data_IF_820997022361
#
_entry.id   IF_820997022361
#
_cell.length_a   1.000
_cell.length_b   1.000
_cell.length_c   1.000
_cell.angle_alpha   90.00
_cell.angle_beta   90.00
_cell.angle_gamma   90.00
#
_symmetry.space_group_name_H-M   'P 1'
#
loop_
_entity.id
_entity.type
_entity.pdbx_description
1 polymer ?
#
# COMPACT_ATOMS: atom_id res chain seq x y z
N UNK A 1 -17.03 1.43 -20.68
CA UNK A 1 -16.58 1.78 -22.29
C UNK A 1 -15.83 2.79 -22.52
N UNK A 2 -16.30 4.01 -21.79
CA UNK A 2 -15.92 5.45 -21.52
C UNK A 2 -14.74 6.05 -21.16
N UNK A 3 -14.05 4.99 -20.54
CA UNK A 3 -13.07 5.73 -19.58
C UNK A 3 -12.01 5.09 -20.39
N UNK A 4 -11.81 3.74 -21.28
CA UNK A 4 -10.81 3.48 -21.93
C UNK A 4 -10.25 4.29 -23.35
N UNK A 5 -11.32 5.47 -23.99
CA UNK A 5 -11.50 6.07 -24.90
C UNK A 5 -10.79 7.53 -24.50
N UNK A 6 -10.54 7.80 -23.68
CA UNK A 6 -9.91 9.31 -22.53
C UNK A 6 -8.75 8.83 -22.25
N UNK A 7 -7.94 7.90 -23.17
CA UNK A 7 -6.10 7.79 -22.46
C UNK A 7 -5.33 8.43 -23.01
N UNK A 8 -4.08 8.58 -22.68
CA UNK A 8 -3.12 9.59 -23.62
C UNK A 8 -3.07 8.60 -24.76
N UNK A 9 -2.74 7.53 -25.07
CA UNK A 9 -2.75 6.28 -25.90
C UNK A 9 -4.00 6.90 -27.11
N UNK A 10 -5.11 6.80 -26.90
CA UNK A 10 -6.00 7.41 -27.84
C UNK A 10 -5.75 8.80 -28.51
N UNK A 11 -5.04 9.46 -27.92
CA UNK A 11 -4.71 10.97 -28.37
C UNK A 11 -3.79 11.21 -29.05
N UNK A 12 -2.63 10.28 -28.96
CA UNK A 12 -1.62 9.68 -29.09
C UNK A 12 -1.73 9.30 -30.61
N UNK A 13 -2.59 8.27 -31.20
CA UNK A 13 -3.12 7.84 -31.81
C UNK A 13 -3.87 8.82 -33.01
N UNK A 14 -4.16 9.75 -32.45
CA UNK A 14 -5.32 10.72 -33.52
C UNK A 14 -4.41 11.76 -33.73
N UNK A 15 -2.96 11.84 -33.11
CA UNK A 15 -2.17 13.20 -33.48
C UNK A 15 -1.15 12.70 -34.41
N UNK A 16 -0.81 11.36 -34.63
CA UNK A 16 -0.20 11.15 -35.36
C UNK A 16 -0.50 10.11 -36.60
N UNK A 17 -1.93 10.42 -37.12
CA UNK A 17 -2.65 9.66 -38.04
C UNK A 17 -2.52 8.25 -38.04
N UNK A 18 -2.12 7.47 -36.58
CA UNK A 18 -2.68 5.97 -36.60
C UNK A 18 -4.03 5.38 -36.66
N UNK A 19 -4.46 4.61 -37.87
CA UNK A 19 -5.63 3.82 -38.06
C UNK A 19 -6.05 3.18 -37.04
N UNK A 20 -7.08 3.60 -36.34
CA UNK A 20 -7.44 2.60 -35.03
C UNK A 20 -7.76 1.33 -35.24
N UNK A 21 -8.98 1.59 -36.61
CA UNK A 21 -9.62 0.23 -37.21
C UNK A 21 -8.51 -0.86 -38.13
N UNK A 22 -7.30 -0.51 -38.19
CA UNK A 22 -6.05 -1.33 -39.32
C UNK A 22 -4.99 -1.83 -37.40
N UNK A 23 -5.10 -0.76 -36.93
CA UNK A 23 -4.30 -1.13 -35.51
C UNK A 23 -5.36 -2.12 -34.76
N UNK A 24 -6.26 -2.42 -34.35
CA UNK A 24 -7.16 -3.02 -33.81
C UNK A 24 -7.36 -4.29 -34.37
N UNK A 25 -7.27 -4.90 -35.62
CA UNK A 25 -6.99 -5.40 -36.55
C UNK A 25 -5.63 -6.44 -36.46
N UNK A 26 -4.62 -5.71 -36.39
CA UNK A 26 -3.11 -6.17 -36.25
C UNK A 26 -3.35 -6.70 -34.98
N UNK A 27 -3.56 -6.18 -34.01
CA UNK A 27 -3.52 -6.99 -32.77
C UNK A 27 -4.58 -7.55 -32.00
N UNK A 28 -6.06 -7.75 -32.88
CA UNK A 28 -6.41 -9.25 -32.73
C UNK A 28 -5.61 -10.46 -33.74
N UNK A 29 -5.59 -10.06 -34.76
CA UNK A 29 -4.44 -11.51 -35.24
C UNK A 29 -3.19 -11.67 -34.40
N UNK A 30 -2.49 -10.63 -33.56
CA UNK A 30 -1.08 -11.23 -33.07
C UNK A 30 -1.50 -11.54 -31.63
N UNK A 31 -2.52 -11.35 -31.47
CA UNK A 31 -3.24 -12.34 -29.68
C UNK A 31 -3.81 -14.08 -30.62
N UNK A 32 -4.16 -13.86 -31.55
CA UNK A 32 -4.96 -15.34 -31.92
C UNK A 32 -3.76 -15.79 -32.25
N UNK A 33 -2.40 -15.37 -32.34
CA UNK A 33 -1.58 -15.93 -32.79
C UNK A 33 -0.90 -16.93 -31.57
N UNK A 34 -0.89 -16.17 -30.23
CA UNK A 34 -0.42 -16.26 -29.46
C UNK A 34 -0.77 -18.09 -28.93
N UNK A 35 0.05 -18.64 -27.93
CA UNK A 35 0.06 -20.23 -27.90
C UNK A 35 -1.39 -19.87 -26.89
N UNK A 36 -2.25 -20.91 -27.36
CA UNK A 36 -3.31 -21.31 -26.32
C UNK A 36 -3.01 -22.60 -25.36
N UNK A 37 -3.32 -22.68 -23.99
CA UNK A 37 -3.51 -23.84 -22.92
C UNK A 37 -2.64 -24.04 -21.90
N UNK A 38 -1.86 -22.22 -21.46
CA UNK A 38 -0.79 -22.55 -20.52
C UNK A 38 -2.20 -22.50 -19.38
N UNK A 39 -2.19 -23.19 -18.06
CA UNK A 39 -2.90 -23.69 -16.80
C UNK A 39 -2.19 -22.81 -15.69
N UNK A 40 -1.31 -22.23 -15.59
CA UNK A 40 -0.86 -21.47 -14.96
C UNK A 40 -0.04 -20.22 -15.24
N UNK A 41 0.06 -18.81 -14.87
CA UNK A 41 1.00 -17.78 -15.61
C UNK A 41 1.88 -17.71 -13.75
N UNK A 42 3.25 -17.93 -14.50
CA UNK A 42 3.92 -17.75 -13.21
C UNK A 42 4.56 -16.73 -12.91
N UNK A 43 4.56 -15.42 -14.13
CA UNK A 43 5.36 -14.13 -14.08
C UNK A 43 4.97 -13.55 -15.13
N UNK A 44 5.22 -12.20 -15.24
CA UNK A 44 4.52 -11.33 -16.11
C UNK A 44 6.07 -11.32 -17.13
N UNK A 45 5.94 -11.11 -18.43
CA UNK A 45 7.03 -11.07 -19.50
C UNK A 45 7.80 -9.84 -19.19
N UNK A 46 9.01 -10.26 -19.07
CA UNK A 46 10.39 -9.54 -19.27
C UNK A 46 9.64 -7.91 -20.09
N UNK A 47 9.48 -8.35 -21.28
CA UNK A 47 9.26 -6.65 -21.99
C UNK A 47 7.88 -6.23 -21.14
N UNK A 48 7.17 -6.76 -20.93
CA UNK A 48 6.10 -5.90 -19.60
C UNK A 48 6.86 -5.12 -18.54
N UNK A 49 7.95 -5.93 -17.90
CA UNK A 49 8.70 -5.04 -16.46
C UNK A 49 9.49 -3.96 -17.08
N UNK A 50 9.95 -4.39 -18.35
CA UNK A 50 10.99 -3.40 -18.84
C UNK A 50 10.34 -2.11 -19.39
N UNK A 51 8.77 -2.25 -20.12
CA UNK A 51 8.27 -1.38 -20.57
C UNK A 51 7.52 -0.55 -19.46
N UNK A 52 7.34 -1.44 -18.51
CA UNK A 52 7.17 -0.15 -17.26
C UNK A 52 8.19 0.27 -16.82
N UNK A 53 9.19 0.05 -16.57
CA UNK A 53 10.63 0.40 -15.80
C UNK A 53 10.71 1.61 -16.97
N UNK A 54 11.14 1.62 -18.21
CA UNK A 54 11.47 2.36 -18.83
C UNK A 54 10.01 3.78 -19.23
N UNK A 55 8.64 3.68 -19.13
CA UNK A 55 7.94 4.40 -18.79
C UNK A 55 8.03 4.90 -17.59
N UNK A 56 8.43 4.55 -16.51
CA UNK A 56 8.48 5.25 -15.16
C UNK A 56 10.12 6.55 -15.50
N UNK A 57 11.32 5.44 -16.12
CA UNK A 57 12.33 6.89 -16.11
C UNK A 57 12.48 8.04 -16.94
N UNK A 58 11.45 7.45 -18.09
CA UNK A 58 11.16 8.63 -19.22
C UNK A 58 9.86 9.47 -18.50
N UNK A 59 9.20 9.14 -17.67
CA UNK A 59 8.20 9.93 -17.00
C UNK A 59 8.78 10.67 -16.01
N UNK A 60 9.65 10.45 -15.03
CA UNK A 60 10.14 11.08 -14.10
C UNK A 60 11.39 12.17 -14.47
N UNK A 61 12.20 11.58 -15.92
CA UNK A 61 13.65 12.17 -15.54
C UNK A 61 13.46 13.56 -16.79
N UNK A 62 12.68 13.34 -17.58
CA UNK A 62 11.94 14.12 -19.01
C UNK A 62 10.81 14.93 -18.43
N UNK A 63 10.01 14.76 -17.65
CA UNK A 63 8.57 15.14 -17.45
C UNK A 63 8.35 15.49 -15.61
N UNK A 64 9.00 14.84 -14.63
CA UNK A 64 9.18 15.20 -13.14
C UNK A 64 7.94 14.38 -12.62
N UNK A 65 7.77 13.60 -13.65
CA UNK A 65 6.25 13.35 -12.91
C UNK A 65 6.73 11.47 -12.40
N UNK A 66 5.81 11.77 -10.65
CA UNK A 66 5.81 10.20 -10.13
C UNK A 66 5.20 9.29 -10.19
N UNK A 67 4.06 9.04 -10.85
CA UNK A 67 3.54 8.35 -12.00
C UNK A 67 3.48 8.14 -12.82
N UNK A 68 3.18 6.63 -13.44
CA UNK A 68 3.50 5.87 -14.54
C UNK A 68 2.12 6.33 -15.17
N UNK A 69 1.90 6.99 -16.27
CA UNK A 69 0.44 7.02 -17.46
C UNK A 69 0.85 6.78 -18.42
N UNK A 70 -0.11 5.89 -19.79
CA UNK A 70 -0.17 5.56 -20.91
C UNK A 70 0.72 6.21 -21.67
N UNK A 71 1.14 7.47 -21.71
CA UNK A 71 1.72 8.59 -22.58
C UNK A 71 3.03 8.22 -22.33
N UNK A 72 3.71 8.16 -21.28
CA UNK A 72 4.86 7.63 -20.78
C UNK A 72 5.75 6.32 -21.36
N UNK A 73 4.71 5.00 -20.94
CA UNK A 73 4.54 3.75 -21.53
C UNK A 73 4.99 3.61 -23.16
N UNK A 74 4.11 4.20 -23.72
CA UNK A 74 4.36 4.28 -25.23
C UNK A 74 5.45 4.70 -25.83
N UNK A 75 6.28 6.06 -24.87
CA UNK A 75 7.28 6.69 -24.96
C UNK A 75 8.12 5.75 -24.53
N UNK A 76 8.17 5.55 -23.95
CA UNK A 76 9.20 4.27 -23.14
C UNK A 76 9.48 2.92 -24.40
N UNK A 77 8.55 2.43 -24.55
CA UNK A 77 8.55 1.45 -25.68
C UNK A 77 9.05 1.85 -26.54
N UNK A 78 8.83 3.00 -27.38
CA UNK A 78 9.07 3.10 -28.70
C UNK A 78 10.69 3.75 -28.35
N UNK A 79 11.18 4.62 -27.40
CA UNK A 79 12.85 5.12 -27.22
C UNK A 79 13.09 3.99 -27.24
N UNK A 80 13.16 2.07 -26.72
CA UNK A 80 13.53 1.42 -26.02
C UNK A 80 13.67 0.19 -27.51
N UNK A 81 15.20 0.16 -28.14
CA UNK A 81 15.39 -0.83 -29.53
C UNK A 81 14.62 -2.02 -29.08
N UNK A 82 14.91 -2.86 -28.33
CA UNK A 82 14.32 -3.97 -27.94
C UNK A 82 12.66 -4.18 -27.92
N UNK A 83 11.54 -3.21 -27.35
CA UNK A 83 10.40 -3.02 -27.07
C UNK A 83 9.60 -2.28 -28.44
N UNK A 84 10.47 -1.33 -29.05
CA UNK A 84 10.00 -0.62 -29.90
C UNK A 84 10.39 -1.92 -31.33
N UNK A 85 11.20 -2.79 -31.25
CA UNK A 85 11.56 -3.87 -32.49
C UNK A 85 9.90 -4.51 -32.04
N UNK A 86 9.63 -5.07 -31.11
CA UNK A 86 8.50 -5.94 -30.66
C UNK A 86 7.11 -5.22 -30.96
N UNK A 87 7.24 -4.08 -30.43
CA UNK A 87 6.23 -3.40 -31.32
C UNK A 87 5.74 -3.22 -32.16
N UNK A 88 6.34 -2.89 -33.20
CA UNK A 88 6.38 -2.66 -34.16
C UNK A 88 6.19 -4.00 -35.70
N UNK A 89 6.37 -5.37 -34.70
CA UNK A 89 6.62 -6.65 -34.96
C UNK A 89 4.83 -7.04 -34.91
N UNK A 90 4.24 -6.13 -33.78
CA UNK A 90 2.90 -6.84 -33.42
C UNK A 90 1.86 -5.16 -35.03
N UNK A 91 2.25 -4.32 -35.28
CA UNK A 91 1.48 -3.61 -35.81
C UNK A 91 2.43 -2.49 -36.75
N UNK A 92 2.66 -2.46 -38.26
CA UNK A 92 3.29 -1.27 -38.58
C UNK A 92 2.60 0.46 -38.43
N UNK A 93 1.77 0.38 -37.86
CA UNK A 93 0.81 1.66 -37.48
C UNK A 93 1.54 2.76 -36.43
N UNK A 94 2.29 1.49 -35.88
CA UNK A 94 3.43 2.43 -34.65
C UNK A 94 4.38 2.96 -35.16
N UNK A 95 4.80 2.65 -36.01
CA UNK A 95 6.21 3.75 -37.07
C UNK A 95 5.71 5.07 -37.31
N UNK A 96 4.19 5.30 -37.26
CA UNK A 96 4.09 6.64 -37.62
C UNK A 96 3.97 7.43 -36.50
N UNK A 97 4.11 7.13 -35.18
CA UNK A 97 4.54 7.79 -33.61
C UNK A 97 6.15 7.81 -34.35
N UNK A 98 6.20 9.34 -33.74
CA UNK A 98 7.99 9.51 -34.05
C UNK A 98 8.07 9.97 -32.21
N UNK A 99 9.02 9.03 -31.56
CA UNK A 99 8.97 8.81 -30.33
C UNK A 99 10.02 10.66 -29.79
N UNK A 100 10.69 11.18 -31.39
CA UNK A 100 11.29 12.93 -31.02
C UNK A 100 10.38 13.49 -30.57
N UNK A 101 9.48 13.61 -31.91
CA UNK A 101 8.45 14.96 -31.33
C UNK A 101 7.20 14.50 -30.87
N UNK A 102 6.96 13.17 -29.82
CA UNK A 102 6.20 12.91 -29.17
C UNK A 102 6.64 13.49 -27.63
N UNK A 103 8.23 13.06 -27.41
CA UNK A 103 8.64 13.37 -26.26
C UNK A 103 8.71 15.25 -26.37
N UNK A 104 8.98 15.47 -27.44
CA UNK A 104 9.20 17.81 -27.03
C UNK A 104 7.91 18.14 -26.95
N UNK A 105 6.73 17.61 -27.42
CA UNK A 105 5.80 18.13 -27.86
C UNK A 105 4.08 17.70 -26.22
N UNK A 106 5.09 16.63 -25.73
CA UNK A 106 3.95 15.83 -25.46
C UNK A 106 3.00 16.07 -24.37
N UNK A 107 2.86 17.18 -23.47
CA UNK A 107 1.88 18.61 -22.53
C UNK A 107 1.00 18.80 -24.17
N UNK A 108 1.58 19.12 -25.17
CA UNK A 108 0.71 19.94 -26.37
C UNK A 108 -0.31 18.80 -26.48
N UNK A 109 -0.02 16.90 -27.12
CA UNK A 109 -0.43 16.14 -27.40
C UNK A 109 -1.65 15.63 -26.38
N UNK A 110 -1.14 15.45 -25.05
CA UNK A 110 -1.89 14.96 -23.66
C UNK A 110 -2.31 16.04 -22.86
N UNK A 111 -2.17 17.31 -22.85
CA UNK A 111 -2.48 18.10 -21.96
C UNK A 111 -3.81 18.06 -21.37
N UNK A 112 -4.94 17.75 -21.70
CA UNK A 112 -6.61 17.69 -21.91
C UNK A 112 -6.59 16.18 -21.18
N UNK A 113 -6.00 15.15 -21.38
CA UNK A 113 -6.09 13.93 -21.21
C UNK A 113 -6.52 13.77 -19.51
N UNK A 114 -7.64 12.95 -19.27
CA UNK A 114 -8.24 12.56 -17.77
C UNK A 114 -6.80 12.34 -17.23
N UNK A 115 -6.31 11.64 -17.60
CA UNK A 115 -5.07 10.86 -16.78
C UNK A 115 -3.80 11.96 -16.35
N UNK A 116 -3.93 13.46 -16.99
CA UNK A 116 -3.37 14.38 -15.89
C UNK A 116 -4.03 14.99 -14.92
N UNK A 117 -5.71 14.37 -14.85
CA UNK A 117 -5.87 14.59 -13.54
C UNK A 117 -5.29 14.19 -12.27
N UNK A 118 -4.48 12.72 -12.81
CA UNK A 118 -4.21 11.72 -12.12
C UNK A 118 -2.53 12.25 -11.55
N UNK A 119 -1.92 12.89 -12.10
CA UNK A 119 -0.86 13.68 -11.94
C UNK A 119 -0.80 14.31 -10.48
N UNK A 120 -0.74 13.49 -9.56
CA UNK A 120 -1.16 13.61 -8.06
C UNK A 120 0.29 14.97 -7.98
N UNK A 121 -0.25 16.58 -8.21
CA UNK A 121 0.82 17.56 -8.03
C UNK A 121 1.68 17.77 -6.84
N UNK A 122 2.53 16.95 -6.74
CA UNK A 122 3.58 17.35 -5.61
C UNK A 122 4.51 18.42 -5.78
N UNK A 123 4.03 19.20 -5.73
CA UNK A 123 4.61 20.64 -5.29
C UNK A 123 5.87 20.94 -5.86
N UNK A 124 6.34 20.03 -6.80
CA UNK A 124 7.50 20.24 -7.83
C UNK A 124 7.60 20.90 -8.87
N UNK A 125 7.81 21.99 -8.78
CA UNK A 125 8.05 23.31 -9.57
C UNK A 125 9.16 22.36 -10.37
N UNK A 126 9.15 22.08 -11.81
CA UNK A 126 10.01 22.02 -12.16
C UNK A 126 10.68 23.02 -13.05
N UNK A 127 12.47 23.24 -12.66
CA UNK A 127 12.90 24.24 -13.14
C UNK A 127 13.40 23.78 -14.46
N UNK A 128 14.05 25.20 -15.16
CA UNK A 128 13.97 25.02 -16.10
C UNK A 128 14.43 24.28 -16.89
N UNK A 129 14.36 23.72 -18.38
CA UNK A 129 15.82 22.52 -18.86
C UNK A 129 16.81 22.97 -19.12
N UNK A 130 17.64 22.47 -18.09
CA UNK A 130 19.66 23.05 -18.48
C UNK A 130 19.85 23.25 -17.15
N UNK A 131 19.38 23.73 -15.97
CA UNK A 131 19.50 23.96 -14.86
C UNK A 131 20.19 22.60 -14.44
N UNK A 132 21.24 22.25 -13.43
CA UNK A 132 21.93 20.93 -12.93
C UNK A 132 20.78 20.54 -11.86
N UNK A 133 20.36 19.25 -12.03
CA UNK A 133 19.60 18.82 -11.30
C UNK A 133 19.91 19.33 -9.91
N UNK A 134 18.96 20.06 -9.68
CA UNK A 134 19.36 20.56 -8.16
C UNK A 134 18.58 19.51 -7.28
N UNK A 135 19.02 18.54 -6.29
CA UNK A 135 19.74 18.08 -4.83
C UNK A 135 18.79 19.21 -4.23
N UNK A 136 17.76 19.98 -4.20
CA UNK A 136 17.49 20.84 -3.04
C UNK A 136 17.91 20.93 -1.72
N UNK A 137 19.20 22.03 -1.47
CA UNK A 137 19.82 21.98 -0.50
C UNK A 137 19.06 22.06 0.73
N UNK A 138 19.53 20.72 1.64
CA UNK A 138 18.58 20.54 2.53
C UNK A 138 17.81 21.54 3.24
N UNK A 139 18.24 23.42 3.04
CA UNK A 139 17.42 24.14 3.54
C UNK A 139 16.56 24.46 2.89
N UNK A 140 16.09 24.29 1.77
CA UNK A 140 15.07 24.72 1.18
C UNK A 140 13.02 23.76 1.30
N UNK A 141 13.30 22.64 2.12
CA UNK A 141 12.49 22.43 2.90
C UNK A 141 11.91 23.21 4.21
N UNK A 142 10.18 23.69 4.36
CA UNK A 142 9.60 24.30 5.15
C UNK A 142 9.76 23.62 6.21
N UNK A 143 10.21 24.49 7.53
CA UNK A 143 10.16 24.02 8.69
C UNK A 143 8.96 23.28 9.37
N UNK A 144 9.18 21.95 9.36
CA UNK A 144 8.22 20.82 9.56
C UNK A 144 8.00 19.33 8.08
N UNK A 145 8.21 20.12 7.14
CA UNK A 145 8.14 19.40 6.05
C UNK A 145 8.18 17.86 6.05
N UNK A 146 9.56 17.71 6.45
CA UNK A 146 10.06 15.97 6.54
C UNK A 146 9.49 15.71 7.62
N UNK A 147 9.14 15.95 8.89
CA UNK A 147 7.99 15.49 9.81
C UNK A 147 7.05 15.16 9.30
N UNK A 148 6.09 15.72 8.53
CA UNK A 148 4.78 16.13 7.95
C UNK A 148 4.97 14.48 6.71
N UNK A 149 6.15 14.72 6.37
CA UNK A 149 6.00 13.44 5.16
C UNK A 149 6.55 12.25 5.58
N UNK A 150 7.66 11.71 6.45
CA UNK A 150 8.14 10.61 7.08
C UNK A 150 7.56 10.32 8.04
N UNK A 151 6.49 10.69 8.55
CA UNK A 151 5.98 10.24 10.46
C UNK A 151 4.62 10.65 10.08
N UNK A 152 3.80 9.87 10.78
CA UNK A 152 2.52 10.07 10.82
C UNK A 152 2.07 10.11 12.53
N UNK A 153 1.32 11.10 12.55
CA UNK A 153 0.70 11.71 13.82
C UNK A 153 -0.01 10.78 14.47
N UNK A 154 0.08 10.11 15.92
CA UNK A 154 -0.57 9.04 15.92
C UNK A 154 -1.69 9.70 17.21
N UNK A 155 -1.30 10.73 18.18
CA UNK A 155 -1.67 11.65 18.59
C UNK A 155 -3.12 12.68 17.85
N UNK A 156 -3.03 12.78 17.24
CA UNK A 156 -3.73 13.24 15.75
C UNK A 156 -4.89 12.16 15.79
N UNK A 157 -4.82 10.89 15.05
CA UNK A 157 -4.96 9.69 14.97
C UNK A 157 -5.95 9.69 16.12
N UNK A 158 -5.46 9.45 17.23
CA UNK A 158 -6.01 9.69 18.27
C UNK A 158 -7.56 10.03 18.84
N UNK A 159 -7.00 11.42 18.37
CA UNK A 159 -8.19 12.86 18.46
C UNK A 159 -9.00 12.77 17.52
N UNK A 160 -9.04 11.62 16.20
CA UNK A 160 -9.86 11.43 15.39
C UNK A 160 -10.66 10.56 15.18
N UNK A 161 -10.48 9.81 16.28
CA UNK A 161 -10.72 8.37 16.59
C UNK A 161 -9.99 7.54 15.80
N UNK A 162 -9.65 7.81 15.43
CA UNK A 162 -9.30 6.39 13.81
C UNK A 162 -8.65 5.44 14.41
N UNK A 163 -8.34 5.32 16.04
CA UNK A 163 -7.30 4.48 16.72
C UNK A 163 -8.06 3.46 17.17
N UNK A 164 -8.35 1.77 17.40
CA UNK A 164 -9.07 0.87 17.98
C UNK A 164 -9.23 1.42 19.51
N UNK A 165 -10.27 1.04 20.09
CA UNK A 165 -10.03 0.75 21.62
C UNK A 165 -8.88 -0.09 22.19
N UNK A 166 -7.75 0.43 22.84
CA UNK A 166 -6.89 -0.61 23.14
C UNK A 166 -7.21 -1.40 24.71
N UNK A 167 -7.39 -2.79 24.48
CA UNK A 167 -7.80 -3.50 26.19
C UNK A 167 -6.27 -4.38 26.62
N UNK A 168 -6.68 -4.52 27.69
CA UNK A 168 -5.57 -5.39 28.28
C UNK A 168 -4.17 -5.57 28.10
N UNK A 169 -3.35 -3.87 27.70
CA UNK A 169 -2.18 -3.73 27.57
C UNK A 169 -1.65 -2.44 28.90
N UNK A 170 -2.26 -2.39 30.03
CA UNK A 170 -2.76 -1.27 30.46
C UNK A 170 -0.93 -1.46 31.31
N UNK A 171 -0.94 -3.13 31.94
CA UNK A 171 0.59 -2.89 32.66
C UNK A 171 1.99 -2.10 31.70
N UNK A 172 2.21 -2.69 29.78
CA UNK A 172 2.98 -2.27 29.87
C UNK A 172 2.93 -0.66 29.31
N UNK A 173 1.53 -0.21 29.14
CA UNK A 173 1.41 1.24 29.07
C UNK A 173 1.74 1.77 30.06
N UNK A 174 1.57 1.67 31.25
CA UNK A 174 2.06 2.23 32.55
C UNK A 174 3.61 2.30 32.76
N UNK A 175 4.14 1.12 32.34
CA UNK A 175 6.15 0.65 32.73
C UNK A 175 6.86 1.62 30.82
N UNK A 176 5.93 2.02 29.76
CA UNK A 176 6.22 3.02 28.64
C UNK A 176 6.57 4.02 29.71
N UNK A 177 4.91 4.76 29.95
CA UNK A 177 5.22 5.81 31.03
C UNK A 177 5.94 5.81 31.97
N UNK A 178 6.25 5.16 32.95
CA UNK A 178 7.31 5.04 33.84
C UNK A 178 9.09 5.60 33.39
N UNK A 179 9.28 4.43 32.20
CA UNK A 179 9.96 4.74 31.74
C UNK A 179 10.42 6.13 31.20
N UNK A 180 9.48 6.79 30.08
CA UNK A 180 9.49 7.59 29.66
C UNK A 180 9.66 9.25 30.64
N UNK A 181 9.22 9.13 31.71
CA UNK A 181 9.57 9.73 33.08
C UNK A 181 10.91 9.67 33.83
N UNK A 182 11.84 9.09 33.21
CA UNK A 182 13.06 8.61 33.60
C UNK A 182 14.28 10.13 33.12
N UNK A 183 15.12 10.25 34.50
CA UNK A 183 16.26 11.14 34.15
C UNK A 183 16.81 10.36 32.82
N UNK A 184 17.26 8.96 33.15
CA UNK A 184 18.38 8.39 32.39
C UNK A 184 17.42 7.24 31.59
N UNK A 185 17.90 6.23 30.31
CA UNK A 185 17.43 5.28 30.25
C UNK A 185 16.07 5.41 30.16
N UNK A 186 15.41 6.88 29.23
CA UNK A 186 14.13 6.70 29.49
C UNK A 186 13.73 6.85 27.63
N UNK A 187 14.67 6.29 26.93
CA UNK A 187 13.95 5.34 25.76
C UNK A 187 13.25 3.87 26.04
N UNK A 188 11.88 3.49 25.63
CA UNK A 188 11.78 1.72 25.98
C UNK A 188 11.47 1.76 24.82
N UNK A 189 11.78 0.32 24.86
CA UNK A 189 11.80 -0.75 23.81
C UNK A 189 10.93 -2.00 24.18
N UNK A 190 9.90 -1.73 23.23
CA UNK A 190 9.31 -2.87 23.56
C UNK A 190 9.45 -4.24 22.72
N UNK A 191 9.86 -5.18 23.28
CA UNK A 191 10.08 -6.46 22.41
C UNK A 191 9.42 -7.44 22.91
N UNK A 192 9.23 -7.86 21.80
CA UNK A 192 8.36 -9.40 21.93
C UNK A 192 8.17 -10.08 20.30
N UNK A 193 7.23 -11.24 20.24
CA UNK A 193 7.26 -11.71 19.00
C UNK A 193 6.14 -10.90 17.98
N UNK A 194 6.10 -11.11 16.64
CA UNK A 194 5.77 -10.51 16.00
C UNK A 194 4.11 -10.98 16.41
N UNK A 195 3.25 -10.12 16.37
CA UNK A 195 1.66 -10.36 16.31
C UNK A 195 1.45 -10.37 18.11
N UNK A 196 2.32 -10.16 18.64
CA UNK A 196 1.78 -10.03 19.91
C UNK A 196 1.11 -8.67 20.35
N UNK A 197 1.10 -7.40 19.67
CA UNK A 197 0.48 -6.35 19.93
C UNK A 197 1.53 -5.39 20.28
N UNK A 198 2.72 -5.40 19.99
CA UNK A 198 3.65 -4.21 20.26
C UNK A 198 3.62 -2.84 19.84
N UNK A 199 2.48 -2.50 18.39
CA UNK A 199 2.13 -1.19 17.98
C UNK A 199 1.22 -0.70 18.71
N UNK A 200 0.19 -1.43 19.16
CA UNK A 200 -1.01 -1.90 19.95
C UNK A 200 -0.86 -0.62 21.34
N UNK A 201 0.74 -1.37 21.94
CA UNK A 201 0.90 -0.68 23.63
C UNK A 201 1.25 0.59 23.21
N UNK A 202 1.46 1.20 21.47
CA UNK A 202 2.18 2.39 21.41
C UNK A 202 0.80 3.34 21.15
N UNK A 203 -0.13 2.59 20.52
CA UNK A 203 -1.48 3.22 19.78
C UNK A 203 -2.40 3.46 21.42
N UNK A 204 -2.22 2.46 21.97
CA UNK A 204 -2.87 3.01 23.59
C UNK A 204 -2.08 3.88 24.22
N UNK A 205 -1.23 4.30 24.75
CA UNK A 205 -0.44 5.58 24.96
C UNK A 205 -0.71 6.23 24.34
N UNK A 206 -0.98 6.78 22.72
CA UNK A 206 -1.72 8.01 22.26
C UNK A 206 -2.93 7.82 22.81
N UNK A 207 -3.77 6.92 23.06
CA UNK A 207 -5.49 7.37 23.37
C UNK A 207 -4.90 7.78 25.18
N UNK A 208 -4.14 7.14 25.72
CA UNK A 208 -4.04 7.87 26.76
C UNK A 208 -3.52 9.76 26.98
N UNK A 209 -3.00 9.54 26.01
CA UNK A 209 -2.09 11.13 26.11
C UNK A 209 -3.43 11.85 25.26
N UNK A 210 -3.86 11.70 24.46
CA UNK A 210 -5.41 12.39 24.30
C UNK A 210 -6.23 12.34 25.34
N UNK A 211 -6.64 11.28 25.97
CA UNK A 211 -7.74 11.32 27.30
C UNK A 211 -7.40 12.39 28.27
N UNK A 212 -5.79 12.30 28.02
CA UNK A 212 -5.31 13.19 29.91
C UNK A 212 -4.62 12.15 30.68
N UNK A 213 -5.10 10.86 30.83
CA UNK A 213 -4.50 9.79 31.60
C UNK A 213 -3.14 10.03 31.73
N UNK A 214 -1.93 10.48 31.51
CA UNK A 214 -0.56 10.53 31.24
C UNK A 214 -0.10 12.19 32.07
N UNK A 215 1.20 11.61 33.12
CA UNK A 215 1.35 12.57 33.79
C UNK A 215 1.52 13.81 33.07
N UNK A 216 1.82 14.94 33.84
CA UNK A 216 2.31 16.34 33.50
C UNK A 216 2.76 16.21 32.08
N UNK A 217 4.01 16.20 32.01
CA UNK A 217 4.96 15.98 31.71
C UNK A 217 4.80 15.53 30.23
N UNK A 218 3.66 14.83 29.88
CA UNK A 218 3.65 13.81 28.93
C UNK A 218 1.80 14.36 28.09
N UNK A 219 1.38 15.71 28.94
CA UNK A 219 -0.45 15.76 28.13
C UNK A 219 0.23 16.48 26.90
N UNK A 220 1.19 17.62 26.47
CA UNK A 220 1.55 18.23 25.28
C UNK A 220 2.20 17.71 24.25
N UNK A 221 2.70 16.27 24.86
CA UNK A 221 3.67 15.80 23.72
C UNK A 221 3.13 15.25 22.41
N UNK A 222 3.58 15.19 21.49
CA UNK A 222 2.63 14.61 20.06
C UNK A 222 3.53 12.86 19.97
N UNK A 223 3.07 12.44 19.81
CA UNK A 223 3.63 10.81 19.82
C UNK A 223 3.54 10.64 17.62
N UNK A 224 4.50 10.55 17.46
CA UNK A 224 4.65 10.11 15.53
C UNK A 224 5.71 8.88 15.73
N UNK A 225 4.37 8.01 14.40
CA UNK A 225 5.02 6.90 13.95
C UNK A 225 6.36 7.28 12.95
N UNK A 226 7.79 6.70 13.04
CA UNK A 226 8.10 6.91 11.94
C UNK A 226 7.76 5.94 11.19
N UNK A 227 7.81 6.20 9.48
CA UNK A 227 7.82 5.70 8.32
C UNK A 227 9.18 5.11 7.94
N UNK A 228 9.73 3.62 8.46
CA UNK A 228 11.26 3.62 7.66
C UNK A 228 10.56 3.04 6.27
N UNK A 229 9.61 3.06 5.16
CA UNK A 229 9.25 2.34 4.37
C UNK A 229 9.66 3.81 3.17
N UNK A 230 8.77 4.65 3.95
CA UNK A 230 8.89 5.75 3.09
C UNK A 230 10.38 6.74 3.17
N UNK A 231 11.42 6.91 4.10
CA UNK A 231 12.40 7.00 3.96
C UNK A 231 13.35 6.12 2.91
N UNK A 232 13.35 4.63 2.96
CA UNK A 232 13.53 4.29 1.84
C UNK A 232 13.27 3.85 0.77
N UNK A 233 12.06 4.96 0.60
CA UNK A 233 11.60 5.04 -1.02
C UNK A 233 11.87 5.61 -1.92
N UNK A 234 12.15 5.11 -3.28
CA UNK A 234 13.26 6.32 -4.19
C UNK A 234 14.71 6.49 -3.55
N UNK A 235 15.30 6.18 -2.26
CA UNK A 235 16.98 6.80 -1.73
C UNK A 235 17.91 5.82 -3.05
N UNK A 236 17.68 5.84 -4.14
CA UNK A 236 18.26 5.53 -5.09
C UNK A 236 19.91 5.59 -5.12
N UNK A 237 20.08 6.87 -4.39
CA UNK A 237 21.69 7.21 -4.08
C UNK A 237 22.25 7.43 -2.64
N UNK A 238 23.35 6.97 -2.41
CA UNK A 238 23.94 6.20 -1.52
C UNK A 238 24.26 8.03 0.01
N UNK A 239 23.32 7.90 0.49
CA UNK A 239 23.11 8.84 1.78
C UNK A 239 21.88 9.49 1.79
N UNK A 240 21.05 9.37 1.32
CA UNK A 240 19.76 10.57 0.71
C UNK A 240 18.55 9.82 1.77
N UNK A 241 18.74 8.62 2.31
CA UNK A 241 18.53 7.96 3.59
C UNK A 241 18.73 8.47 4.61
N UNK A 242 19.92 8.89 4.85
CA UNK A 242 20.54 9.18 6.00
C UNK A 242 20.28 10.57 5.91
N UNK A 243 20.22 11.78 5.02
CA UNK A 243 19.66 12.75 4.97
C UNK A 243 18.26 13.10 5.53
N UNK A 244 17.30 12.34 4.66
CA UNK A 244 16.16 12.34 5.30
C UNK A 244 15.90 11.99 6.52
N UNK A 245 16.48 11.19 6.74
CA UNK A 245 16.56 10.79 8.86
C UNK A 245 16.98 12.19 9.45
N UNK A 246 18.34 12.36 9.26
CA UNK A 246 18.32 13.93 9.51
C UNK A 246 17.92 14.84 9.76
N UNK A 247 16.90 14.99 8.68
CA UNK A 247 16.15 16.05 8.76
C UNK A 247 15.02 15.67 9.55
N UNK A 248 14.31 15.03 9.63
CA UNK A 248 13.55 14.06 10.39
C UNK A 248 14.02 14.55 12.12
N UNK A 249 14.91 14.39 12.84
CA UNK A 249 15.89 14.65 13.75
C UNK A 249 15.65 16.20 14.14
N UNK A 250 15.80 16.65 13.04
CA UNK A 250 16.46 18.31 13.33
C UNK A 250 15.41 18.85 13.61
N UNK A 251 14.17 18.21 12.88
CA UNK A 251 12.44 18.76 12.57
C UNK A 251 11.69 18.74 14.11
N UNK A 252 12.23 17.44 14.64
CA UNK A 252 12.19 16.60 15.98
C UNK A 252 12.40 17.81 17.26
N UNK A 253 13.73 17.86 17.11
CA UNK A 253 14.80 19.16 17.86
C UNK A 253 13.82 20.50 17.85
N UNK A 254 13.82 21.20 16.73
CA UNK A 254 13.05 22.19 16.58
C UNK A 254 11.59 22.25 16.46
N UNK A 255 11.03 21.21 16.97
CA UNK A 255 9.21 21.52 17.40
C UNK A 255 9.16 22.35 19.01
N UNK A 256 8.16 23.39 18.24
CA UNK A 256 7.63 24.06 19.48
C UNK A 256 7.20 22.95 20.83
N UNK A 257 6.28 21.85 20.21
CA UNK A 257 6.02 20.95 21.10
C UNK A 257 6.83 19.84 21.53
N UNK A 258 6.96 19.06 22.48
CA UNK A 258 8.10 18.37 22.84
C UNK A 258 7.29 16.80 21.56
N UNK A 259 8.24 16.59 20.94
CA UNK A 259 7.27 15.13 20.22
C UNK A 259 8.39 13.55 20.48
N UNK A 260 7.40 12.54 20.81
CA UNK A 260 8.33 11.48 21.15
C UNK A 260 8.47 10.66 19.31
N UNK A 261 9.16 10.09 19.15
CA UNK A 261 9.03 9.24 17.58
C UNK A 261 8.78 7.95 17.88
N UNK A 262 8.27 7.12 18.03
CA UNK A 262 7.72 5.65 17.93
C UNK A 262 8.78 5.17 16.40
N UNK A 263 9.09 4.21 16.44
CA UNK A 263 10.47 3.52 15.88
C UNK A 263 10.13 1.77 15.66
N UNK A 264 9.18 1.49 14.69
CA UNK A 264 8.44 -0.07 14.77
C UNK A 264 9.67 -0.61 13.97
N UNK A 265 10.05 -2.09 14.46
CA UNK A 265 11.27 -2.29 13.53
C UNK A 265 12.61 -2.02 14.01
N UNK A 266 12.80 -1.22 15.14
CA UNK A 266 14.10 -0.50 14.83
C UNK A 266 15.45 -1.01 14.72
N UNK A 267 15.32 -2.38 14.64
CA UNK A 267 16.97 -3.10 14.72
C UNK A 267 16.88 -3.01 12.70
N UNK A 268 15.91 -2.88 11.63
CA UNK A 268 15.85 -2.08 10.63
C UNK A 268 17.27 -0.81 10.29
N UNK A 269 16.96 0.12 11.38
CA UNK A 269 17.78 1.41 11.54
C UNK A 269 19.11 1.14 12.07
N UNK A 270 19.25 0.62 13.39
CA UNK A 270 20.59 -0.32 13.64
C UNK A 270 21.32 -1.44 13.05
N UNK A 271 20.83 -2.22 12.54
CA UNK A 271 21.53 -3.67 12.29
C UNK A 271 21.97 -3.87 10.79
N UNK A 272 21.66 -3.26 9.71
CA UNK A 272 21.95 -3.21 8.47
C UNK A 272 23.13 -2.86 8.26
N UNK A 273 23.94 -3.37 9.23
CA UNK A 273 25.75 -3.41 8.38
C UNK A 273 26.29 -4.28 7.42
N UNK A 274 25.06 -4.50 6.73
CA UNK A 274 25.55 -5.43 5.25
C UNK A 274 24.79 -5.15 4.30
N UNK A 275 23.68 -4.28 4.25
CA UNK A 275 23.77 -3.46 3.14
C UNK A 275 23.76 -2.14 2.74
N UNK A 276 24.55 -2.20 1.57
CA UNK A 276 25.16 -0.82 1.34
C UNK A 276 24.12 -0.16 1.74
N UNK A 277 24.17 1.00 2.23
CA UNK A 277 23.06 2.24 3.10
C UNK A 277 22.88 2.63 4.53
N UNK A 278 22.65 1.29 5.41
CA UNK A 278 21.74 1.24 6.58
C UNK A 278 23.10 1.24 7.87
N UNK A 279 24.08 1.35 7.57
CA UNK A 279 24.72 1.51 8.63
C UNK A 279 25.18 3.07 9.16
N UNK A 280 25.04 3.88 8.31
CA UNK A 280 24.80 5.28 9.24
C UNK A 280 24.01 5.18 9.56
N UNK A 281 22.63 5.25 9.63
CA UNK A 281 21.57 5.73 10.22
C UNK A 281 21.68 5.20 11.60
N UNK A 282 22.33 4.28 12.41
CA UNK A 282 22.89 4.09 13.62
C UNK A 282 23.36 5.41 13.81
N UNK A 283 24.53 5.37 13.48
CA UNK A 283 25.13 7.14 13.56
C UNK A 283 24.71 7.87 13.64
N UNK A 284 23.29 8.28 12.72
CA UNK A 284 22.81 9.77 13.21
C UNK A 284 22.04 9.49 14.51
N UNK A 285 21.01 8.22 14.69
CA UNK A 285 20.41 7.76 16.06
C UNK A 285 21.02 7.98 17.50
N UNK A 286 22.35 7.49 17.57
CA UNK A 286 23.06 7.52 18.55
C UNK A 286 23.21 8.69 19.52
N UNK A 287 24.31 9.72 18.60
CA UNK A 287 24.25 11.15 19.43
C UNK A 287 22.93 11.66 19.40
N UNK A 288 21.84 11.87 18.55
CA UNK A 288 20.56 12.32 18.90
C UNK A 288 19.76 11.82 20.83
N UNK A 289 20.27 10.58 21.00
CA UNK A 289 19.37 9.54 21.98
C UNK A 289 20.73 9.84 23.06
N UNK A 290 21.88 10.33 22.64
CA UNK A 290 22.97 10.27 23.49
C UNK A 290 22.61 11.67 24.54
N UNK A 291 22.33 12.56 23.44
CA UNK A 291 22.38 13.50 24.10
C UNK A 291 21.02 13.98 25.36
N UNK A 292 20.13 13.09 24.67
CA UNK A 292 18.95 13.58 25.15
C UNK A 292 17.98 14.26 24.43
N UNK A 293 18.72 14.54 22.61
CA UNK A 293 17.81 15.40 22.45
C UNK A 293 16.34 15.08 21.60
N UNK A 294 16.35 13.78 21.57
CA UNK A 294 15.76 12.71 20.79
C UNK A 294 15.05 11.76 22.06
N UNK A 295 13.58 11.84 22.14
CA UNK A 295 13.01 10.67 23.05
C UNK A 295 12.51 9.82 21.62
N UNK A 296 12.79 8.63 22.02
CA UNK A 296 12.19 7.82 20.98
C UNK A 296 11.01 6.37 22.23
N UNK A 297 10.00 5.99 21.25
CA UNK A 297 9.89 4.51 21.74
C UNK A 297 10.06 3.53 20.38
N UNK A 298 10.25 2.82 20.67
CA UNK A 298 11.01 1.34 19.82
C UNK A 298 10.58 0.35 20.14
N UNK A 299 10.88 -0.41 19.17
CA UNK A 299 9.38 -2.18 18.73
C UNK A 299 10.69 -2.51 17.84
N UNK A 300 10.61 -3.55 18.73
CA UNK A 300 11.77 -4.63 17.96
C UNK A 300 11.45 -6.58 18.11
N UNK A 301 11.76 -7.13 17.53
CA UNK A 301 11.38 -8.27 18.34
C UNK A 301 12.94 -8.87 19.46
N UNK A 302 12.49 -9.93 20.17
CA UNK A 302 13.58 -10.36 21.26
C UNK A 302 14.44 -10.73 20.54
N UNK A 303 14.42 -11.66 19.62
CA UNK A 303 15.96 -12.34 18.59
C UNK A 303 16.76 -11.19 18.24
N UNK A 304 15.89 -10.04 17.61
CA UNK A 304 16.60 -9.07 16.74
C UNK A 304 17.29 -7.74 17.97
N UNK A 305 16.49 -7.70 18.72
CA UNK A 305 16.86 -6.85 20.13
C UNK A 305 18.70 -7.09 20.55
N UNK A 306 18.50 -8.44 21.12
CA UNK A 306 19.67 -9.60 21.52
C UNK A 306 20.98 -9.19 20.14
N UNK A 307 20.72 -9.29 18.92
CA UNK A 307 21.42 -9.56 17.82
C UNK A 307 22.13 -8.03 17.59
N UNK A 308 21.28 -7.39 17.55
CA UNK A 308 21.56 -5.86 16.99
C UNK A 308 21.67 -4.85 18.04
N UNK A 309 20.76 -4.83 19.01
CA UNK A 309 20.57 -3.39 20.14
C UNK A 309 21.37 -3.79 21.63
N UNK A 310 21.60 -5.24 22.06
CA UNK A 310 21.62 -5.63 23.10
C UNK A 310 23.33 -5.52 23.15
N UNK A 311 24.15 -5.65 21.83
CA UNK A 311 25.37 -5.48 21.62
C UNK A 311 26.13 -4.23 21.57
N UNK A 312 25.00 -3.07 21.49
CA UNK A 312 25.68 -1.94 21.37
C UNK A 312 25.83 -1.11 23.08
N UNK A 313 26.89 -1.08 23.44
CA UNK A 313 26.82 -0.59 24.80
C UNK A 313 26.24 1.05 24.91
N UNK A 314 26.40 1.56 23.45
CA UNK A 314 26.10 3.41 23.57
C UNK A 314 24.28 3.28 23.24
N UNK A 315 23.36 2.19 22.71
CA UNK A 315 22.22 1.74 23.10
C UNK A 315 21.90 1.31 24.04
N UNK A 316 22.27 0.34 24.73
CA UNK A 316 21.74 -0.21 26.14
C UNK A 316 21.69 0.73 27.16
N UNK A 317 22.95 1.86 26.99
CA UNK A 317 22.66 2.72 28.22
C UNK A 317 21.56 4.02 27.84
N UNK A 318 20.75 3.70 26.68
CA UNK A 318 19.76 4.60 26.41
C UNK A 318 18.31 3.96 26.69
N UNK A 319 18.72 2.61 26.12
CA UNK A 319 17.19 1.84 26.03
C UNK A 319 16.84 1.45 27.29
N UNK A 320 15.56 1.25 27.59
CA UNK A 320 15.26 0.22 28.16
C UNK A 320 14.06 -0.29 28.07
N UNK A 321 14.36 -1.85 28.44
CA UNK A 321 13.55 -3.24 27.66
C UNK A 321 12.02 -3.18 28.32
N UNK A 322 10.97 -3.04 27.50
CA UNK A 322 9.20 -3.22 28.03
C UNK A 322 9.25 -4.94 27.17
N UNK A 323 9.07 -5.72 28.12
CA UNK A 323 8.65 -7.03 27.16
C UNK A 323 7.10 -7.40 27.27
N UNK A 324 6.83 -7.44 26.26
CA UNK A 324 5.21 -7.44 25.17
C UNK A 324 5.08 -8.89 25.19
N UNK A 325 4.79 -10.13 26.22
CA UNK A 325 4.42 -10.93 25.89
C UNK A 325 2.85 -11.33 25.32
N UNK A 326 3.04 -12.70 24.65
CA UNK A 326 1.69 -13.12 24.27
C UNK A 326 0.68 -13.09 25.53
N UNK A 327 -0.32 -12.58 25.32
CA UNK A 327 -1.44 -12.60 26.18
C UNK A 327 -2.25 -14.10 26.73
N UNK A 328 -2.53 -14.30 27.36
CA UNK A 328 -3.31 -15.46 27.81
C UNK A 328 -4.50 -15.37 26.98
N UNK A 329 -5.05 -16.75 26.80
CA UNK A 329 -6.97 -16.74 26.52
C UNK A 329 -7.68 -15.92 26.90
N UNK A 330 -7.63 -15.26 27.89
CA UNK A 330 -8.76 -14.69 28.72
C UNK A 330 -8.14 -13.53 28.46
N UNK A 331 -7.01 -12.50 28.70
CA UNK A 331 -6.83 -11.42 27.86
C UNK A 331 -6.35 -11.15 26.44
N UNK A 332 -6.20 -12.32 25.62
CA UNK A 332 -7.01 -12.44 24.36
C UNK A 332 -8.33 -11.95 23.77
N UNK A 333 -9.42 -12.35 24.94
CA UNK A 333 -10.58 -12.65 24.38
C UNK A 333 -11.13 -11.27 24.93
N UNK A 334 -10.64 -10.57 26.36
CA UNK A 334 -10.96 -8.88 26.57
C UNK A 334 -10.40 -8.02 25.10
N UNK A 335 -9.10 -8.60 24.83
CA UNK A 335 -8.32 -7.52 23.93
C UNK A 335 -9.40 -7.68 22.36
N UNK A 336 -10.18 -8.76 21.96
CA UNK A 336 -11.06 -9.11 20.84
C UNK A 336 -12.25 -8.49 21.25
N UNK A 337 -12.94 -8.60 22.23
CA UNK A 337 -14.42 -7.88 22.76
C UNK A 337 -14.09 -6.19 22.17
N UNK A 338 -12.86 -5.77 22.48
CA UNK A 338 -12.66 -4.33 22.47
C UNK A 338 -12.71 -3.70 21.21
N UNK A 339 -11.67 -4.75 20.06
CA UNK A 339 -12.28 -4.53 18.57
C UNK A 339 -13.31 -4.81 17.47
N UNK A 340 -14.12 -5.56 18.42
CA UNK A 340 -15.01 -6.54 18.35
C UNK A 340 -16.09 -5.35 17.37
N UNK A 341 -16.47 -3.87 18.06
CA UNK A 341 -17.47 -2.81 17.32
C UNK A 341 -16.80 -2.04 15.78
N UNK A 342 -15.41 -2.32 15.67
CA UNK A 342 -14.80 -2.22 14.33
C UNK A 342 -15.04 -2.61 13.77
N UNK A 343 -14.75 -4.07 13.79
CA UNK A 343 -15.19 -5.27 13.09
C UNK A 343 -16.49 -5.23 12.09
N UNK A 344 -17.87 -5.19 13.31
CA UNK A 344 -18.94 -5.23 13.14
C UNK A 344 -19.13 -4.20 11.92
N UNK A 345 -18.70 -2.45 12.49
CA UNK A 345 -18.52 -1.72 11.47
C UNK A 345 -18.33 -1.82 10.33
N UNK A 346 -17.32 -2.52 9.98
CA UNK A 346 -16.48 -2.87 8.65
C UNK A 346 -16.88 -3.93 7.51
N UNK A 347 -17.62 -4.94 8.45
CA UNK A 347 -18.27 -5.89 7.42
C UNK A 347 -19.36 -5.83 7.38
N UNK A 348 -20.04 -4.79 8.40
CA UNK A 348 -21.85 -4.79 8.35
C UNK A 348 -22.42 -6.16 8.79
N UNK A 349 -21.68 -6.75 9.77
CA UNK A 349 -21.69 -8.13 10.27
C UNK A 349 -22.38 -7.93 11.82
N UNK A 350 -22.86 -8.98 12.19
CA UNK A 350 -22.77 -9.27 14.14
C UNK A 350 -22.20 -9.99 14.35
N UNK A 351 -21.34 -9.71 15.89
CA UNK A 351 -20.43 -10.68 16.14
C UNK A 351 -21.00 -10.74 17.55
N UNK A 352 -21.00 -12.36 17.46
CA UNK A 352 -21.32 -12.57 18.99
C UNK A 352 -20.15 -13.28 19.99
N UNK A 353 -20.20 -12.84 21.38
CA UNK A 353 -18.99 -13.27 21.72
C UNK A 353 -18.87 -14.52 22.06
N UNK A 354 -19.81 -15.40 21.63
CA UNK A 354 -19.24 -17.05 21.05
C UNK A 354 -18.24 -17.16 20.42
N UNK A 355 -18.00 -16.38 19.57
CA UNK A 355 -17.31 -16.38 18.45
C UNK A 355 -16.36 -15.42 18.54
N UNK A 356 -16.33 -14.56 19.24
CA UNK A 356 -14.73 -13.76 19.61
C UNK A 356 -13.97 -15.11 20.74
N UNK A 357 -15.14 -16.03 21.80
CA UNK A 357 -13.83 -16.93 22.56
C UNK A 357 -13.62 -18.00 21.45
N UNK A 358 -14.22 -18.15 20.31
CA UNK A 358 -14.09 -19.26 19.74
C UNK A 358 -13.18 -18.96 19.03
N UNK A 359 -12.86 -17.97 18.25
CA UNK A 359 -11.76 -17.21 17.59
C UNK A 359 -10.70 -17.33 18.38
N UNK A 360 -10.42 -16.98 19.57
CA UNK A 360 -9.13 -16.88 20.29
C UNK A 360 -8.95 -18.63 20.69
N UNK A 361 -9.99 -19.54 21.13
CA UNK A 361 -9.63 -21.00 21.34
C UNK A 361 -8.68 -21.56 19.99
N UNK A 362 -9.84 -21.59 19.19
CA UNK A 362 -9.41 -22.37 17.49
C UNK A 362 -7.92 -21.39 17.25
N UNK A 363 -7.83 -20.32 17.19
CA UNK A 363 -6.63 -19.62 16.92
C UNK A 363 -5.51 -20.35 17.52
N UNK A 364 -5.39 -20.12 18.83
CA UNK A 364 -4.32 -20.70 19.94
C UNK A 364 -3.85 -21.92 19.45
N UNK A 365 -5.42 -23.21 19.25
CA UNK A 365 -5.14 -24.26 18.96
C UNK A 365 -4.70 -25.09 17.63
N UNK A 366 -5.18 -24.05 16.75
CA UNK A 366 -4.55 -24.67 15.73
C UNK A 366 -3.87 -23.59 14.73
N UNK A 367 -3.82 -22.62 14.91
CA UNK A 367 -2.29 -21.74 14.49
C UNK A 367 -0.78 -21.64 15.30
N UNK A 368 -0.16 -22.88 15.56
CA UNK A 368 1.16 -22.40 16.43
C UNK A 368 1.77 -21.06 16.20
N UNK A 369 2.43 -20.94 14.56
CA UNK A 369 3.18 -20.32 13.88
C UNK A 369 3.03 -18.72 14.38
N UNK A 370 1.94 -18.42 14.98
CA UNK A 370 1.59 -16.84 15.19
C UNK A 370 1.15 -17.00 16.58
N UNK A 371 1.24 -15.40 16.87
CA UNK A 371 0.80 -15.27 18.52
C UNK A 371 -0.59 -14.34 18.21
N UNK A 372 -1.03 -14.95 19.67
CA UNK A 372 -2.65 -14.16 20.26
C UNK A 372 -1.98 -12.57 20.35
N UNK A 373 -2.80 -11.70 19.96
CA UNK A 373 -4.18 -12.47 19.65
C UNK A 373 -4.26 -11.77 17.75
N UNK A 374 -3.28 -11.10 17.11
CA UNK A 374 -3.29 -11.48 15.76
C UNK A 374 -4.07 -12.53 15.26
N UNK A 375 -3.64 -13.86 15.13
CA UNK A 375 -3.94 -14.59 14.86
C UNK A 375 -5.42 -14.60 15.29
N UNK A 376 -5.93 -14.72 16.25
CA UNK A 376 -7.30 -14.03 16.99
C UNK A 376 -8.21 -13.34 15.86
N UNK A 377 -7.98 -12.29 15.72
CA UNK A 377 -8.07 -11.19 14.63
C UNK A 377 -8.12 -11.36 13.03
N UNK A 378 -6.99 -12.32 13.43
CA UNK A 378 -6.71 -12.29 11.37
C UNK A 378 -8.10 -13.44 11.04
N UNK A 379 -8.17 -14.44 12.12
CA UNK A 379 -9.48 -15.60 12.18
C UNK A 379 -10.69 -15.12 12.10
N UNK A 380 -11.28 -13.83 12.72
CA UNK A 380 -12.31 -13.54 12.96
C UNK A 380 -12.59 -12.78 11.77
N UNK A 381 -11.50 -11.33 11.02
CA UNK A 381 -11.71 -11.38 9.89
C UNK A 381 -12.08 -11.84 9.10
N UNK A 382 -11.24 -12.87 8.94
CA UNK A 382 -12.08 -13.83 7.60
C UNK A 382 -13.33 -14.51 7.71
N UNK A 383 -13.72 -14.91 8.75
CA UNK A 383 -14.86 -15.46 9.30
C UNK A 383 -16.06 -13.79 8.80
N UNK A 384 -16.14 -12.80 9.09
CA UNK A 384 -16.64 -11.78 9.17
C UNK A 384 -17.01 -11.67 7.59
N UNK A 385 -15.44 -11.37 7.15
CA UNK A 385 -15.72 -11.16 5.62
C UNK A 385 -16.38 -12.40 4.61
N UNK A 386 -15.96 -13.69 5.38
CA UNK A 386 -17.20 -14.86 4.73
C UNK A 386 -18.82 -14.89 4.77
N UNK A 387 -18.99 -14.17 6.06
CA UNK A 387 -20.24 -14.05 6.17
C UNK A 387 -20.69 -12.53 5.26
N UNK A 388 -20.45 -11.44 5.64
CA UNK A 388 -20.72 -10.37 4.73
C UNK A 388 -20.74 -10.51 3.23
N UNK A 389 -19.75 -11.35 2.38
CA UNK A 389 -19.72 -12.00 0.92
C UNK A 389 -21.80 -12.68 1.16
N UNK A 390 -21.37 -14.29 2.26
CA UNK A 390 -22.54 -14.78 2.09
C UNK A 390 -23.74 -14.06 1.87
N UNK A 391 -23.81 -13.07 2.85
CA UNK A 391 -25.22 -12.45 3.02
C UNK A 391 -25.75 -11.57 1.60
N UNK A 392 -25.17 -11.03 1.12
CA UNK A 392 -25.27 -10.68 -0.69
C UNK A 392 -24.87 -11.58 -1.39
N UNK A 393 -24.31 -12.71 -1.53
CA UNK A 393 -23.88 -13.76 -2.91
C UNK A 393 -25.82 -14.52 -3.05
N UNK A 394 -25.48 -14.45 -4.36
CA UNK A 394 -26.61 -14.71 -4.96
C UNK A 394 -26.57 -16.10 -5.16
N UNK A 395 -27.58 -17.02 -4.48
CA UNK A 395 -27.08 -18.89 -4.50
C UNK A 395 -26.67 -18.66 -5.77
N UNK A 396 -26.10 -20.00 -6.08
CA UNK A 396 -25.26 -20.13 -7.37
C UNK A 396 -26.32 -20.78 -8.30
N UNK A 397 -27.39 -21.24 -7.88
CA UNK A 397 -28.49 -21.96 -8.73
C UNK A 397 -29.41 -20.46 -9.61
N UNK A 398 -29.25 -19.56 -8.75
CA UNK A 398 -30.25 -18.27 -8.78
C UNK A 398 -29.33 -17.73 -9.73
N UNK A 399 -28.22 -17.48 -9.33
CA UNK A 399 -27.15 -16.72 -11.06
C UNK A 399 -27.10 -17.65 -12.23
N UNK A 400 -27.09 -18.97 -12.12
CA UNK A 400 -27.16 -19.98 -13.51
C UNK A 400 -28.02 -19.77 -14.00
N UNK A 401 -29.23 -19.62 -13.02
CA UNK A 401 -30.83 -19.39 -14.27
C UNK A 401 -30.97 -17.94 -14.42
N UNK A 402 -30.01 -16.93 -13.62
CA UNK A 402 -30.23 -15.57 -14.55
C UNK A 402 -29.67 -15.66 -15.79
N UNK A 403 -28.17 -16.00 -15.84
CA UNK A 403 -27.38 -16.10 -16.82
C UNK A 403 -28.15 -16.98 -18.17
N UNK A 404 -28.66 -18.38 -17.46
CA UNK A 404 -29.61 -18.96 -19.06
C UNK A 404 -30.70 -18.03 -19.11
N UNK A 405 -31.37 -17.59 -18.71
CA UNK A 405 -32.40 -16.51 -19.26
C UNK A 405 -31.38 -15.60 -19.83
N UNK A 406 -30.56 -14.91 -19.68
CA UNK A 406 -29.89 -13.93 -20.58
C UNK A 406 -29.51 -14.56 -21.74
N UNK A 407 -28.96 -15.81 -21.45
CA UNK A 407 -28.26 -16.20 -22.85
C UNK A 407 -29.36 -16.73 -23.95
N UNK A 408 -31.02 -16.96 -22.88
CA UNK A 408 -32.00 -17.12 -23.93
C UNK A 408 -32.67 -15.99 -24.56
N UNK A 409 -32.48 -15.10 -23.70
CA UNK A 409 -33.13 -13.80 -24.58
C UNK A 409 -32.03 -13.41 -25.85
N UNK A 410 -31.13 -13.82 -25.29
CA UNK A 410 -29.93 -13.00 -26.70
C UNK A 410 -30.52 -14.31 -28.01
N UNK A 411 -30.53 -15.72 -27.73
CA UNK A 411 -30.60 -16.12 -28.69
C UNK A 411 -32.16 -15.76 -29.43
N UNK A 412 -32.85 -15.60 -28.58
CA UNK A 412 -34.32 -15.10 -29.18
C UNK A 412 -34.28 -14.06 -29.73
N UNK A 413 -33.33 -12.77 -29.88
CA UNK A 413 -32.96 -11.66 -30.44
C UNK A 413 -32.66 -12.16 -31.58
N UNK A 414 -31.12 -12.59 -31.62
CA UNK A 414 -30.92 -13.37 -32.87
C UNK A 414 -31.99 -14.07 -33.47
N UNK A 415 -32.80 -14.64 -33.24
CA UNK A 415 -33.63 -15.55 -34.11
C UNK A 415 -34.87 -14.58 -34.86
N UNK A 416 -35.03 -13.87 -33.75
CA UNK A 416 -36.02 -12.72 -34.29
C UNK A 416 -35.79 -11.77 -35.74
N UNK A 417 -34.27 -11.61 -35.15
CA UNK A 417 -34.19 -10.59 -36.06
C UNK A 417 -33.37 -11.56 -37.50
N UNK A 418 -32.65 -12.78 -37.31
CA UNK A 418 -32.87 -13.87 -38.86
C UNK A 418 -34.17 -14.10 -39.62
N UNK A 419 -35.38 -14.00 -38.69
CA UNK A 419 -36.42 -13.93 -38.93
C UNK A 419 -37.06 -13.10 -40.10
N UNK A 420 -36.67 -11.94 -39.23
CA UNK A 420 -37.04 -10.17 -39.85
C UNK A 420 -36.35 -9.83 -41.21
N UNK A 421 -35.25 -10.84 -41.63
CA UNK A 421 -34.54 -10.45 -42.65
C UNK A 421 -35.25 -11.60 -43.76
N UNK A 422 -35.98 -13.15 -43.32
CA UNK A 422 -36.32 -13.92 -44.26
C UNK A 422 -35.48 -15.41 -44.46
N UNK A 423 -34.53 -15.03 -43.49
CA UNK A 423 -33.99 -16.58 -43.16
C UNK A 423 -34.99 -17.73 -42.22
N UNK A 424 -35.43 -18.35 -43.00
CA UNK A 424 -36.66 -19.78 -42.36
C UNK A 424 -35.64 -20.65 -41.81
N UNK A 425 -36.17 -20.18 -40.17
CA UNK A 425 -35.69 -20.72 -38.93
C UNK A 425 -35.80 -22.01 -39.11
N UNK A 426 -34.71 -23.37 -38.97
CA UNK A 426 -35.01 -24.38 -39.34
C UNK A 426 -35.96 -25.05 -38.06
N UNK A 427 -36.46 -26.31 -38.38
CA UNK A 427 -37.39 -26.95 -37.07
C UNK A 427 -36.82 -27.50 -35.71
N UNK A 428 -35.95 -27.99 -35.88
CA UNK A 428 -34.80 -28.03 -34.44
C UNK A 428 -34.82 -27.04 -33.47
N UNK A 429 -34.86 -25.84 -33.85
CA UNK A 429 -34.20 -24.54 -33.03
C UNK A 429 -35.45 -24.56 -31.89
N UNK A 430 -36.45 -24.57 -32.60
CA UNK A 430 -38.05 -24.05 -32.56
C UNK A 430 -38.73 -25.57 -31.44
N UNK A 431 -37.92 -26.42 -31.70
CA UNK A 431 -38.60 -27.75 -30.46
C UNK A 431 -37.80 -27.73 -28.91
N UNK A 432 -36.17 -27.27 -29.17
CA UNK A 432 -35.38 -26.62 -28.14
C UNK A 432 -36.08 -25.76 -27.21
N UNK A 433 -36.20 -24.67 -27.80
CA UNK A 433 -37.00 -23.80 -26.79
C UNK A 433 -38.57 -24.04 -26.70
N UNK A 434 -39.62 -24.94 -26.87
CA UNK A 434 -40.55 -25.34 -26.60
C UNK A 434 -40.25 -26.66 -25.08
N UNK A 435 -38.97 -26.99 -25.20
CA UNK A 435 -39.13 -28.15 -24.45
C UNK A 435 -38.56 -27.41 -22.86
N UNK A 436 -37.99 -26.32 -23.23
CA UNK A 436 -38.08 -25.68 -21.78
C UNK A 436 -38.87 -24.75 -21.46
N UNK A 437 -39.85 -24.57 -22.32
CA UNK A 437 -41.00 -23.85 -21.58
C UNK A 437 -41.88 -25.35 -20.93
N UNK A 438 -41.86 -26.01 -21.33
CA UNK A 438 -42.21 -27.17 -20.37
C UNK A 438 -42.14 -27.75 -19.30
N UNK A 439 -40.69 -27.15 -18.88
CA UNK A 439 -40.02 -28.21 -17.29
C UNK A 439 -39.79 -26.96 -16.15
N UNK A 440 -40.15 -25.48 -16.84
CA UNK A 440 -40.65 -24.80 -15.74
C UNK A 440 -42.26 -24.69 -15.00
#
# INVERSE_FOLDING_TARGET
SDVYKRQDLHRIIRQFNVEPARLARDLTEALDRLPRGSTSITDLSSHVEEAVERGWVYGSLMFGESQVRTGYLVLGILKTPSLRHALLGLSAEFDKIKPEALSERFDEYVGDSPENALSASDGFNAGVPGEASGAMAPSAMGKQEALKRFTVDLTEQARSGKLDPIVGRDEEIRQLVDILMRRRQNNPILTGEAGVGKTAVVEGFALRIVAGDVPPALKDVELRSLDVGLLQAGASMKGEFEQRLRQVIEDVQASPKPIILFIDEAHTLVGAGGAAGTGDAANLLKPALARGTLRTVAATTWAEYKKHIEKDPALTRRFQVVQVAEPSEDKALLMMRGVASTMEKHHQVQILDEALEASVKLSHRYIPARQLPDKSVSLLDTACARVAISLHAVPAEVDDSRRRIEALETELQIIAREHAIGIAIGAVSYTHLRAHETKA
#
